data_IF_857945262216
#
_entry.id   IF_857945262216
#
_cell.length_a   1.000
_cell.length_b   1.000
_cell.length_c   1.000
_cell.angle_alpha   90.00
_cell.angle_beta   90.00
_cell.angle_gamma   90.00
#
_symmetry.space_group_name_H-M   'P 1'
#
loop_
_entity.id
_entity.type
_entity.pdbx_description
1 polymer ?
#
# COMPACT_ATOMS: atom_id res chain seq x y z
N UNK A 1 -10.49 8.31 13.59
CA UNK A 1 -11.47 7.04 13.16
C UNK A 1 -12.95 7.40 13.41
N UNK A 2 -13.37 8.29 14.02
CA UNK A 2 -15.25 8.29 13.93
C UNK A 2 -15.68 8.85 13.03
N UNK A 3 -14.92 9.66 12.66
CA UNK A 3 -15.56 10.77 11.50
C UNK A 3 -15.49 9.79 10.16
N UNK A 4 -15.05 9.20 9.93
CA UNK A 4 -15.04 7.71 9.04
C UNK A 4 -15.75 6.87 9.13
N UNK A 5 -16.65 6.20 10.07
CA UNK A 5 -17.28 5.53 10.69
C UNK A 5 -18.72 5.98 10.35
N UNK A 6 -19.07 7.16 11.00
CA UNK A 6 -20.16 8.33 11.17
C UNK A 6 -20.61 8.37 9.07
N UNK A 7 -18.87 8.70 8.25
CA UNK A 7 -19.75 8.62 7.00
C UNK A 7 -19.88 7.33 6.28
N UNK A 8 -18.96 6.22 6.76
CA UNK A 8 -19.86 4.75 6.25
C UNK A 8 -21.38 4.68 6.18
N UNK A 9 -21.19 5.23 7.90
CA UNK A 9 -22.43 4.68 8.60
C UNK A 9 -23.94 5.28 7.91
N UNK A 10 -23.75 6.92 7.56
CA UNK A 10 -24.53 7.51 6.73
C UNK A 10 -24.90 6.94 5.12
N UNK A 11 -23.76 6.86 4.28
CA UNK A 11 -23.69 6.26 3.01
C UNK A 11 -24.42 5.05 3.09
N UNK A 12 -24.00 3.42 3.73
CA UNK A 12 -25.05 2.72 4.15
C UNK A 12 -26.76 2.91 4.92
N UNK A 13 -26.67 4.05 5.02
CA UNK A 13 -27.91 4.56 5.67
C UNK A 13 -29.03 5.16 4.02
N UNK A 14 -28.46 5.97 3.31
CA UNK A 14 -28.86 6.35 2.19
C UNK A 14 -28.96 5.02 1.51
N UNK A 15 -28.23 3.94 0.99
CA UNK A 15 -28.57 2.92 0.20
C UNK A 15 -29.63 2.13 0.77
N UNK A 16 -29.75 1.75 2.01
CA UNK A 16 -30.96 1.25 3.02
C UNK A 16 -31.95 1.44 2.28
N UNK A 17 -32.14 3.43 2.44
CA UNK A 17 -33.23 3.88 2.19
C UNK A 17 -33.52 4.18 0.37
N UNK A 18 -33.04 3.88 -0.42
CA UNK A 18 -32.85 4.13 -1.90
C UNK A 18 -33.71 2.26 -2.02
N UNK A 19 -33.16 1.54 -1.09
CA UNK A 19 -33.97 0.26 -1.80
C UNK A 19 -35.28 0.17 -0.95
N UNK A 20 -35.49 0.88 0.27
CA UNK A 20 -36.47 0.75 0.71
C UNK A 20 -37.69 1.73 -0.22
N UNK A 21 -37.12 3.00 -0.99
CA UNK A 21 -38.33 3.55 -1.95
C UNK A 21 -38.78 2.41 -2.67
N UNK A 22 -37.66 1.95 -3.40
CA UNK A 22 -37.45 1.20 -4.93
C UNK A 22 -38.56 0.06 -4.12
N UNK A 23 -38.81 -0.15 -3.50
CA UNK A 23 -39.58 -1.78 -3.00
C UNK A 23 -41.17 -0.98 -3.16
N UNK A 24 -41.18 0.10 -2.25
CA UNK A 24 -42.36 0.49 -1.79
C UNK A 24 -43.21 1.07 -3.50
N UNK A 25 -42.69 1.01 -4.29
CA UNK A 25 -42.53 1.75 -5.74
C UNK A 25 -43.29 0.30 -6.01
N UNK A 26 -42.70 -1.35 -6.11
CA UNK A 26 -42.61 -1.88 -6.48
C UNK A 26 -44.25 -2.55 -6.73
N UNK A 27 -44.34 -2.80 -5.04
CA UNK A 27 -45.04 -3.36 -4.44
C UNK A 27 -46.11 -2.41 -4.49
N UNK A 28 -46.25 -1.01 -4.98
CA UNK A 28 -47.35 -0.35 -5.07
C UNK A 28 -47.60 -0.34 -6.55
N UNK A 29 -47.12 -0.67 -7.22
CA UNK A 29 -47.40 -1.18 -8.97
C UNK A 29 -48.79 -1.76 -9.10
N UNK A 30 -48.79 -2.96 -8.98
CA UNK A 30 -50.67 -4.07 -8.54
C UNK A 30 -51.61 -2.71 -8.38
N UNK A 31 -51.42 -1.92 -7.70
CA UNK A 31 -52.52 -0.98 -7.11
C UNK A 31 -53.05 -0.06 -8.56
N UNK A 32 -52.35 0.15 -9.51
CA UNK A 32 -52.46 1.26 -10.46
C UNK A 32 -53.05 0.05 -11.32
N UNK A 33 -53.35 -1.23 -11.60
CA UNK A 33 -53.90 -2.10 -12.33
C UNK A 33 -55.07 -2.83 -11.98
N UNK A 34 -55.08 -2.06 -10.57
CA UNK A 34 -57.00 -2.95 -9.88
C UNK A 34 -58.17 -2.17 -10.77
N UNK A 35 -59.15 -3.02 -11.25
CA UNK A 35 -59.98 -2.80 -11.15
C UNK A 35 -61.04 -2.70 -10.23
N UNK A 36 -61.96 -1.61 -10.57
CA UNK A 36 -63.12 -1.35 -9.30
C UNK A 36 -64.62 -2.21 -9.57
N UNK A 37 -64.84 -2.49 -8.69
CA UNK A 37 -66.59 -3.47 -9.08
C UNK A 37 -67.87 -2.40 -9.16
N UNK A 38 -68.97 -2.95 -9.48
CA UNK A 38 -70.03 -2.10 -9.72
C UNK A 38 -69.58 -0.79 -8.98
N UNK A 39 -69.42 -1.07 -7.67
CA UNK A 39 -69.83 -0.20 -6.76
C UNK A 39 -68.95 1.01 -6.29
N UNK A 40 -67.79 1.20 -6.90
CA UNK A 40 -66.85 1.71 -7.29
C UNK A 40 -65.31 1.29 -5.94
N UNK A 41 -65.65 0.20 -5.41
CA UNK A 41 -64.14 -0.19 -4.45
C UNK A 41 -63.32 -1.06 -5.41
N UNK A 42 -61.97 -0.87 -4.33
CA UNK A 42 -61.36 -1.92 -5.44
C UNK A 42 -61.02 -3.56 -4.93
N UNK A 43 -61.34 -4.25 -5.78
CA UNK A 43 -61.22 -5.50 -5.41
C UNK A 43 -59.64 -6.44 -4.67
N UNK A 44 -59.84 -5.50 -3.64
CA UNK A 44 -58.27 -6.30 -3.09
C UNK A 44 -58.07 -7.76 -3.28
N UNK A 45 -58.70 -8.97 -3.73
CA UNK A 45 -58.60 -10.12 -4.53
C UNK A 45 -57.78 -9.71 -5.84
N UNK A 46 -57.70 -8.90 -6.35
CA UNK A 46 -56.64 -8.76 -7.64
C UNK A 46 -55.62 -8.23 -7.02
N UNK A 47 -55.65 -7.35 -6.30
CA UNK A 47 -54.09 -6.92 -6.00
C UNK A 47 -53.63 -8.25 -5.15
N UNK A 48 -54.10 -8.86 -4.02
CA UNK A 48 -53.51 -10.72 -3.45
C UNK A 48 -53.02 -11.24 -4.78
N UNK A 49 -53.73 -11.55 -6.00
CA UNK A 49 -53.10 -12.28 -7.13
C UNK A 49 -51.88 -11.87 -7.56
N UNK A 50 -51.99 -10.42 -7.78
CA UNK A 50 -50.42 -9.88 -7.91
C UNK A 50 -49.51 -9.50 -7.79
N UNK A 51 -49.78 -9.86 -6.23
CA UNK A 51 -48.84 -9.46 -5.35
C UNK A 51 -47.22 -10.61 -5.18
N UNK A 52 -47.21 -11.80 -6.08
CA UNK A 52 -47.12 -12.89 -6.03
C UNK A 52 -45.03 -12.50 -7.02
N UNK A 53 -45.99 -11.65 -7.61
CA UNK A 53 -44.40 -11.57 -8.77
C UNK A 53 -43.40 -10.25 -7.89
N UNK A 54 -44.29 -9.44 -7.17
CA UNK A 54 -43.22 -8.21 -6.35
C UNK A 54 -42.51 -9.43 -5.88
N UNK A 55 -43.16 -10.43 -5.00
CA UNK A 55 -42.19 -10.94 -3.61
C UNK A 55 -41.23 -11.81 -3.98
N UNK A 56 -41.26 -12.33 -5.52
CA UNK A 56 -40.73 -13.29 -6.48
C UNK A 56 -39.25 -12.92 -6.43
N UNK A 57 -39.54 -11.17 -6.79
CA UNK A 57 -38.83 -10.14 -7.29
C UNK A 57 -37.44 -9.48 -5.89
N UNK A 58 -38.39 -9.68 -5.03
CA UNK A 58 -37.72 -9.67 -3.57
C UNK A 58 -36.56 -10.27 -3.27
N UNK A 59 -37.32 -11.98 -3.62
CA UNK A 59 -36.64 -13.05 -2.83
C UNK A 59 -35.22 -13.05 -3.92
N UNK A 60 -35.41 -12.94 -5.57
CA UNK A 60 -34.28 -12.91 -6.71
C UNK A 60 -33.55 -12.24 -6.31
N UNK A 61 -33.72 -10.71 -6.25
CA UNK A 61 -33.08 -9.27 -5.71
C UNK A 61 -31.95 -9.88 -4.63
N UNK A 62 -32.17 -10.01 -3.47
CA UNK A 62 -31.31 -10.24 -2.43
C UNK A 62 -31.00 -11.63 -2.34
N UNK A 63 -31.39 -12.60 -3.09
CA UNK A 63 -30.38 -13.83 -2.87
C UNK A 63 -29.35 -13.51 -3.44
N UNK A 64 -29.09 -12.76 -4.88
CA UNK A 64 -27.89 -12.17 -5.97
C UNK A 64 -27.76 -11.06 -5.02
N UNK A 65 -27.79 -10.45 -4.42
CA UNK A 65 -27.23 -8.98 -4.29
C UNK A 65 -26.25 -9.08 -2.80
N UNK A 66 -27.13 -10.01 -2.15
CA UNK A 66 -26.38 -10.32 -0.61
C UNK A 66 -25.51 -11.52 -1.01
N UNK A 67 -25.88 -12.40 -1.43
CA UNK A 67 -25.42 -14.12 -1.08
C UNK A 67 -24.73 -13.93 -2.14
N UNK A 68 -25.27 -14.42 -3.60
CA UNK A 68 -24.78 -15.18 -4.65
C UNK A 68 -23.68 -14.45 -5.10
N UNK A 69 -23.64 -13.26 -5.73
CA UNK A 69 -22.68 -11.95 -5.99
C UNK A 69 -21.44 -12.21 -5.36
N UNK A 70 -21.63 -11.44 -4.40
CA UNK A 70 -20.19 -12.01 -3.40
C UNK A 70 -19.58 -13.14 -3.16
N UNK A 71 -20.41 -14.22 -3.02
CA UNK A 71 -20.21 -15.37 -2.90
C UNK A 71 -19.33 -16.53 -4.18
N UNK A 72 -19.84 -15.76 -5.38
CA UNK A 72 -19.44 -17.02 -6.36
C UNK A 72 -18.62 -15.68 -7.27
N UNK A 73 -18.68 -14.50 -7.64
CA UNK A 73 -18.28 -13.42 -8.42
C UNK A 73 -17.07 -13.21 -7.82
N UNK A 74 -16.79 -12.70 -6.86
CA UNK A 74 -16.10 -12.33 -5.73
C UNK A 74 -14.94 -12.71 -5.30
N UNK A 75 -15.06 -14.31 -4.68
CA UNK A 75 -14.56 -14.71 -4.01
C UNK A 75 -13.17 -15.98 -5.08
N UNK A 76 -11.82 -15.43 -4.51
CA UNK A 76 -10.90 -15.81 -5.18
C UNK A 76 -10.80 -17.55 -5.24
N UNK A 77 -10.97 -18.23 -4.46
CA UNK A 77 -10.49 -19.51 -4.18
C UNK A 77 -11.16 -20.78 -4.98
N UNK A 78 -12.19 -20.53 -6.41
CA UNK A 78 -12.60 -21.14 -7.43
C UNK A 78 -12.00 -20.65 -8.66
N UNK A 79 -12.02 -22.00 -9.31
CA UNK A 79 -11.79 -21.75 -10.90
C UNK A 79 -12.90 -20.63 -11.67
N UNK A 80 -12.87 -19.73 -11.94
CA UNK A 80 -13.83 -18.90 -12.82
C UNK A 80 -14.99 -19.70 -13.74
N UNK A 81 -14.40 -20.45 -14.33
CA UNK A 81 -15.33 -21.66 -15.39
C UNK A 81 -16.14 -22.11 -14.07
N UNK A 82 -15.99 -22.65 -13.27
CA UNK A 82 -16.71 -23.61 -12.16
C UNK A 82 -18.11 -22.02 -11.21
N UNK A 83 -17.08 -21.17 -11.18
CA UNK A 83 -17.61 -19.87 -10.40
C UNK A 83 -19.08 -19.54 -11.82
N UNK A 84 -18.85 -19.06 -12.92
CA UNK A 84 -20.23 -19.09 -13.70
C UNK A 84 -21.18 -20.59 -13.75
N UNK A 85 -20.41 -21.38 -14.40
CA UNK A 85 -21.68 -22.46 -14.21
C UNK A 85 -22.56 -22.70 -13.07
N UNK A 86 -22.02 -22.52 -11.75
CA UNK A 86 -22.55 -22.52 -10.29
C UNK A 86 -23.90 -21.32 -9.85
N UNK A 87 -23.26 -20.05 -10.81
CA UNK A 87 -23.89 -18.90 -10.58
C UNK A 87 -24.85 -19.17 -11.57
N UNK A 88 -24.60 -19.44 -12.96
CA UNK A 88 -26.05 -19.59 -13.75
C UNK A 88 -27.05 -20.57 -13.26
N UNK A 89 -26.80 -22.42 -13.06
CA UNK A 89 -27.14 -23.11 -12.79
C UNK A 89 -28.36 -22.94 -11.45
N UNK A 90 -27.91 -21.87 -10.34
CA UNK A 90 -28.33 -21.48 -9.06
C UNK A 90 -29.76 -20.31 -9.61
N UNK A 91 -29.24 -19.33 -10.16
CA UNK A 91 -30.33 -18.80 -11.05
C UNK A 91 -31.05 -19.10 -11.70
N UNK A 92 -30.96 -19.96 -12.65
CA UNK A 92 -32.07 -20.94 -13.78
C UNK A 92 -32.80 -21.55 -12.26
N UNK A 93 -32.40 -22.21 -11.35
CA UNK A 93 -33.58 -22.92 -10.47
C UNK A 93 -34.39 -22.02 -9.44
N UNK A 94 -33.55 -20.81 -9.13
CA UNK A 94 -34.57 -19.64 -8.46
C UNK A 94 -35.51 -19.08 -9.36
N UNK A 95 -35.36 -18.87 -10.55
CA UNK A 95 -36.44 -18.66 -11.59
C UNK A 95 -37.20 -19.71 -12.12
N UNK A 96 -37.04 -20.45 -11.69
CA UNK A 96 -38.25 -21.90 -12.10
C UNK A 96 -38.37 -22.01 -10.68
N UNK A 97 -38.40 -22.00 -9.70
CA UNK A 97 -38.89 -21.67 -8.35
C UNK A 97 -39.94 -20.96 -7.85
N UNK A 98 -39.36 -19.39 -8.67
CA UNK A 98 -39.96 -17.89 -8.79
C UNK A 98 -41.33 -18.40 -9.78
N UNK A 99 -41.09 -18.84 -10.59
CA UNK A 99 -42.33 -19.26 -11.61
C UNK A 99 -43.57 -20.14 -11.10
N UNK A 100 -42.71 -20.97 -10.66
CA UNK A 100 -43.36 -21.97 -9.65
C UNK A 100 -44.33 -21.42 -8.95
N UNK A 101 -44.10 -20.44 -8.05
CA UNK A 101 -44.69 -20.16 -7.13
C UNK A 101 -45.62 -19.14 -7.81
N UNK A 102 -45.38 -18.18 -8.65
CA UNK A 102 -46.15 -17.09 -9.69
C UNK A 102 -47.37 -18.02 -9.81
N UNK A 103 -46.99 -18.81 -10.89
CA UNK A 103 -48.43 -19.95 -11.21
C UNK A 103 -49.53 -20.64 -10.12
N UNK A 104 -48.85 -21.36 -9.17
CA UNK A 104 -49.98 -21.55 -8.20
C UNK A 104 -50.26 -20.79 -7.18
N UNK A 105 -49.63 -19.64 -7.03
CA UNK A 105 -50.43 -18.26 -6.12
C UNK A 105 -51.19 -17.99 -6.91
N UNK A 106 -51.53 -17.52 -8.35
CA UNK A 106 -52.06 -16.64 -9.18
C UNK A 106 -53.26 -17.74 -9.61
N UNK A 107 -53.15 -19.20 -9.50
CA UNK A 107 -54.42 -20.53 -9.77
C UNK A 107 -55.09 -20.17 -8.46
N UNK A 108 -54.62 -19.74 -7.10
CA UNK A 108 -55.34 -19.63 -6.01
C UNK A 108 -56.22 -18.17 -5.72
N UNK A 109 -55.51 -17.33 -6.24
CA UNK A 109 -56.25 -15.90 -5.57
C UNK A 109 -56.56 -15.32 -7.06
N UNK A 110 -56.14 -15.65 -7.83
CA UNK A 110 -56.77 -15.15 -9.51
C UNK A 110 -58.58 -14.99 -9.32
N UNK A 111 -58.75 -14.26 -10.60
CA UNK A 111 -60.07 -14.03 -10.65
C UNK A 111 -60.23 -15.69 -11.25
N UNK A 112 -61.64 -16.08 -11.29
CA UNK A 112 -62.00 -17.96 -11.38
C UNK A 112 -61.81 -17.99 -12.72
N UNK A 113 -60.88 -19.24 -12.52
CA UNK A 113 -60.32 -20.13 -13.74
C UNK A 113 -61.36 -20.55 -14.64
N UNK A 114 -62.68 -20.42 -14.50
CA UNK A 114 -63.70 -20.56 -15.12
C UNK A 114 -64.94 -19.69 -16.56
N UNK A 115 -63.06 -18.43 -16.33
CA UNK A 115 -63.91 -17.36 -17.29
C UNK A 115 -62.57 -17.59 -18.25
N UNK A 116 -63.51 -17.54 -19.28
CA UNK A 116 -63.04 -18.06 -20.80
C UNK A 116 -61.60 -17.40 -21.35
N UNK A 117 -61.26 -16.11 -20.46
CA UNK A 117 -60.44 -14.84 -20.73
C UNK A 117 -59.44 -15.10 -19.97
N UNK A 118 -59.56 -16.00 -19.29
CA UNK A 118 -58.09 -15.87 -18.52
C UNK A 118 -56.63 -16.36 -19.54
N UNK A 119 -56.04 -15.58 -19.74
CA UNK A 119 -54.41 -15.46 -20.12
C UNK A 119 -53.60 -16.43 -19.65
N UNK A 120 -53.78 -17.23 -18.60
CA UNK A 120 -52.75 -18.41 -17.79
C UNK A 120 -52.88 -19.89 -18.73
N UNK A 121 -54.01 -20.00 -18.74
CA UNK A 121 -55.07 -21.17 -19.55
C UNK A 121 -55.38 -21.50 -21.17
N UNK A 122 -55.45 -20.03 -21.53
CA UNK A 122 -55.17 -19.47 -22.99
C UNK A 122 -53.80 -19.29 -23.59
N UNK A 123 -53.01 -19.20 -22.63
CA UNK A 123 -51.51 -18.89 -23.52
C UNK A 123 -50.49 -18.86 -22.07
N UNK A 124 -50.41 -20.32 -21.76
CA UNK A 124 -49.72 -20.66 -20.53
C UNK A 124 -48.24 -20.21 -21.02
N UNK A 125 -47.50 -20.45 -22.23
CA UNK A 125 -46.46 -19.99 -22.76
C UNK A 125 -45.55 -18.88 -22.85
N UNK A 126 -46.80 -17.99 -23.63
CA UNK A 126 -46.82 -16.44 -23.22
C UNK A 126 -46.14 -16.39 -21.22
N UNK A 127 -47.39 -16.63 -20.92
CA UNK A 127 -46.96 -16.38 -19.14
C UNK A 127 -45.85 -16.42 -18.24
N UNK A 128 -45.55 -17.89 -19.25
CA UNK A 128 -43.93 -18.38 -18.70
C UNK A 128 -42.82 -17.46 -19.17
N UNK A 129 -42.91 -17.27 -20.45
CA UNK A 129 -42.14 -16.77 -21.23
C UNK A 129 -41.87 -15.05 -20.39
N UNK A 130 -42.61 -14.10 -20.24
CA UNK A 130 -43.33 -13.12 -19.88
C UNK A 130 -42.37 -13.23 -18.14
N UNK A 131 -42.69 -13.95 -17.21
CA UNK A 131 -42.29 -13.69 -16.26
C UNK A 131 -40.98 -14.32 -16.11
N UNK A 132 -40.84 -15.32 -16.65
CA UNK A 132 -38.78 -15.42 -16.67
C UNK A 132 -38.03 -14.25 -17.32
N UNK A 133 -38.60 -13.13 -18.13
CA UNK A 133 -38.01 -12.30 -18.98
C UNK A 133 -37.90 -11.16 -17.73
N UNK A 134 -38.72 -11.39 -17.09
CA UNK A 134 -38.80 -10.11 -15.91
C UNK A 134 -37.96 -10.54 -15.00
N UNK A 135 -37.73 -11.48 -14.66
CA UNK A 135 -36.80 -12.77 -13.52
C UNK A 135 -35.74 -12.32 -14.06
N UNK A 136 -35.29 -12.43 -15.02
CA UNK A 136 -33.69 -12.53 -15.64
C UNK A 136 -32.87 -10.71 -15.54
N UNK A 137 -33.94 -9.90 -15.83
CA UNK A 137 -34.11 -8.43 -15.57
C UNK A 137 -33.56 -8.36 -14.53
N UNK A 138 -34.51 -9.03 -13.56
CA UNK A 138 -34.47 -8.26 -11.84
C UNK A 138 -32.86 -9.01 -11.83
N UNK A 139 -32.53 -10.07 -11.73
CA UNK A 139 -31.13 -10.49 -11.30
C UNK A 139 -30.05 -9.84 -11.64
N UNK A 140 -30.39 -9.57 -13.43
CA UNK A 140 -29.44 -9.16 -14.13
C UNK A 140 -29.12 -7.51 -13.22
N UNK A 141 -30.24 -6.58 -12.66
CA UNK A 141 -30.00 -5.45 -12.20
C UNK A 141 -29.29 -5.76 -11.00
N UNK A 142 -29.69 -6.80 -10.38
CA UNK A 142 -29.40 -7.05 -8.78
C UNK A 142 -27.65 -7.44 -9.00
N UNK A 143 -27.10 -7.88 -9.92
CA UNK A 143 -25.58 -8.09 -10.07
C UNK A 143 -24.78 -7.06 -11.02
N UNK A 144 -25.57 -6.11 -11.44
CA UNK A 144 -24.93 -4.77 -11.64
C UNK A 144 -24.69 -3.56 -10.82
N UNK A 145 -25.83 -3.65 -9.72
CA UNK A 145 -25.71 -2.77 -8.44
C UNK A 145 -24.90 -3.36 -7.96
N UNK A 146 -24.46 -4.73 -7.17
CA UNK A 146 -23.54 -5.28 -6.78
C UNK A 146 -22.12 -5.21 -7.42
N UNK A 147 -22.07 -5.21 -8.16
CA UNK A 147 -20.80 -5.41 -9.02
C UNK A 147 -20.25 -4.11 -8.84
N UNK A 148 -21.28 -2.61 -9.15
CA UNK A 148 -20.93 -1.56 -8.94
C UNK A 148 -20.33 -0.93 -7.56
N UNK A 149 -21.27 -1.65 -6.78
CA UNK A 149 -20.49 -1.12 -5.00
C UNK A 149 -19.13 -2.03 -5.15
N UNK A 150 -18.98 -3.22 -5.20
CA UNK A 150 -17.99 -4.05 -5.00
C UNK A 150 -16.75 -3.02 -5.79
N UNK A 151 -17.03 -2.70 -7.11
CA UNK A 151 -16.10 -1.67 -7.80
C UNK A 151 -15.49 -0.54 -7.03
N UNK A 152 -16.82 0.00 -6.52
CA UNK A 152 -16.27 1.47 -5.62
C UNK A 152 -15.46 1.03 -4.67
N UNK A 153 -15.88 0.15 -3.78
CA UNK A 153 -15.08 -0.44 -2.33
C UNK A 153 -14.01 -0.67 -3.05
N UNK A 154 -13.39 -1.25 -4.00
CA UNK A 154 -12.16 -1.48 -4.60
C UNK A 154 -10.95 -0.76 -4.65
N UNK A 155 -12.07 0.48 -5.43
CA UNK A 155 -11.09 1.70 -5.82
C UNK A 155 -10.59 2.41 -4.66
N UNK A 156 -11.80 2.55 -3.86
CA UNK A 156 -11.12 3.44 -2.58
C UNK A 156 -9.90 2.39 -1.78
N UNK A 157 -10.14 1.40 -1.97
CA UNK A 157 -9.09 0.71 -1.58
C UNK A 157 -7.68 0.73 -1.98
N UNK A 158 -7.81 0.63 -3.78
CA UNK A 158 -6.43 1.12 -4.23
C UNK A 158 -6.06 2.44 -3.95
N UNK A 159 -6.77 3.60 -3.89
CA UNK A 159 -6.27 4.89 -3.22
C UNK A 159 -5.84 5.14 -2.30
N UNK A 160 -6.74 4.26 -1.12
CA UNK A 160 -5.56 4.04 0.34
C UNK A 160 -4.29 3.60 0.18
N UNK A 161 -3.91 2.43 -0.70
CA UNK A 161 -2.66 1.35 -0.40
C UNK A 161 -1.82 2.72 -1.45
N UNK A 162 -2.31 3.18 -2.85
CA UNK A 162 -0.96 4.21 -3.49
C UNK A 162 -0.69 5.48 -2.63
N UNK A 163 -2.03 5.75 -1.58
CA UNK A 163 -1.10 7.15 -0.86
C UNK A 163 -0.62 6.71 0.24
N UNK A 164 -0.78 5.74 1.15
CA UNK A 164 0.24 4.80 1.58
C UNK A 164 1.29 4.50 1.20
N UNK A 165 1.22 3.91 -0.38
CA UNK A 165 2.82 3.55 -0.98
C UNK A 165 3.56 5.34 -0.90
N UNK A 166 2.89 6.33 -1.34
CA UNK A 166 3.45 7.51 -1.68
C UNK A 166 4.23 8.42 0.03
N UNK A 167 3.53 8.11 0.88
CA UNK A 167 3.99 8.32 1.95
C UNK A 167 5.13 7.79 2.75
N UNK A 168 4.56 6.29 2.48
CA UNK A 168 5.97 5.86 3.12
C UNK A 168 7.33 5.90 2.06
N UNK A 169 6.97 6.24 0.25
CA UNK A 169 8.56 6.78 0.02
C UNK A 169 8.52 8.50 0.41
N UNK A 170 7.60 9.23 0.64
CA UNK A 170 8.21 10.62 0.96
C UNK A 170 9.03 10.57 2.22
N UNK A 171 8.32 9.58 3.12
CA UNK A 171 8.62 8.94 4.67
C UNK A 171 10.24 8.23 4.06
N UNK A 172 10.88 7.87 3.05
CA UNK A 172 11.88 7.53 3.08
C UNK A 172 12.95 8.42 2.39
N UNK A 173 12.54 9.03 2.01
CA UNK A 173 13.08 10.32 0.91
C UNK A 173 13.76 11.21 2.00
N UNK A 174 12.82 11.43 3.59
CA UNK A 174 13.02 12.10 4.68
C UNK A 174 14.06 11.88 5.38
N UNK A 175 13.89 10.58 5.32
CA UNK A 175 15.11 9.65 6.32
C UNK A 175 16.58 9.52 5.31
N UNK A 176 16.39 9.47 4.28
CA UNK A 176 17.76 9.69 3.56
C UNK A 176 18.76 10.91 3.91
N UNK A 177 18.07 11.92 4.68
CA UNK A 177 18.37 12.93 4.66
C UNK A 177 18.30 13.34 6.29
N UNK A 178 19.94 13.32 6.91
CA UNK A 178 19.44 13.59 8.71
C UNK A 178 19.23 15.05 8.36
N UNK A 179 18.14 15.71 8.42
CA UNK A 179 17.60 16.70 9.11
C UNK A 179 19.05 17.80 9.35
N UNK A 180 19.28 16.76 11.17
CA UNK A 180 20.42 17.28 11.68
C UNK A 180 21.88 17.69 11.40
N UNK A 181 22.32 16.67 10.09
CA UNK A 181 23.53 17.16 9.93
C UNK A 181 23.07 18.33 9.08
N UNK A 182 22.24 18.43 7.93
CA UNK A 182 22.29 19.59 7.22
C UNK A 182 22.21 20.80 7.63
N UNK A 183 21.16 20.84 8.59
CA UNK A 183 21.37 22.10 9.31
C UNK A 183 22.72 22.18 10.18
N UNK A 184 22.93 21.24 10.82
CA UNK A 184 24.78 21.62 11.48
C UNK A 184 25.80 21.95 10.36
N UNK A 185 25.38 21.38 9.24
CA UNK A 185 26.76 21.95 8.21
C UNK A 185 26.40 23.21 7.61
N UNK A 186 25.17 23.73 7.54
CA UNK A 186 24.86 24.85 7.00
C UNK A 186 25.02 26.26 8.11
N UNK A 187 24.85 25.79 9.17
CA UNK A 187 25.35 26.65 10.88
C UNK A 187 27.07 26.87 10.83
N UNK A 188 28.02 25.90 10.44
CA UNK A 188 28.98 25.57 10.28
C UNK A 188 29.83 26.78 9.07
N UNK A 189 28.34 26.24 7.84
CA UNK A 189 29.31 27.45 6.72
C UNK A 189 29.01 28.69 7.08
N UNK A 190 27.75 28.55 7.77
CA UNK A 190 27.61 30.30 8.22
C UNK A 190 28.54 30.75 9.35
N UNK A 191 28.91 29.85 10.16
CA UNK A 191 30.11 30.61 10.68
C UNK A 191 31.36 31.17 10.08
N UNK A 192 31.78 30.08 9.26
CA UNK A 192 33.00 30.38 7.70
C UNK A 192 32.84 31.27 6.98
N UNK A 193 32.07 31.95 6.91
CA UNK A 193 31.83 32.44 6.08
C UNK A 193 32.47 34.18 6.63
N UNK A 194 32.31 34.22 7.47
CA UNK A 194 32.79 35.07 8.86
C UNK A 194 34.38 35.15 8.99
N UNK A 195 35.40 34.22 8.95
CA UNK A 195 36.42 33.80 9.36
C UNK A 195 37.30 33.09 7.83
N UNK A 196 36.73 32.26 6.74
CA UNK A 196 37.74 31.84 5.76
C UNK A 196 36.30 32.04 4.60
N UNK A 197 36.37 32.95 3.83
CA UNK A 197 35.33 32.53 2.92
C UNK A 197 35.50 31.70 1.47
N UNK A 198 36.45 31.41 1.46
CA UNK A 198 37.17 30.22 0.24
C UNK A 198 36.80 29.20 1.07
N UNK A 199 36.89 28.72 2.14
CA UNK A 199 36.49 27.29 2.69
C UNK A 199 35.17 27.26 3.08
N UNK A 200 34.42 28.26 3.14
CA UNK A 200 32.71 28.12 2.79
C UNK A 200 32.44 28.45 1.93
N UNK A 201 32.97 28.41 0.52
CA UNK A 201 32.32 28.24 -0.68
C UNK A 201 32.87 26.99 -1.48
N UNK A 202 34.14 25.89 -0.42
CA UNK A 202 34.24 24.70 -0.90
C UNK A 202 33.17 24.18 -0.19
N UNK A 203 33.09 24.39 0.80
CA UNK A 203 32.00 23.79 1.87
C UNK A 203 30.53 23.51 1.21
N UNK A 204 29.83 25.17 0.66
CA UNK A 204 29.28 25.18 -0.01
C UNK A 204 28.86 24.12 -1.50
N UNK A 205 29.85 23.85 -1.84
CA UNK A 205 30.57 23.13 -3.23
C UNK A 205 29.99 21.72 -3.05
N UNK A 206 30.99 21.22 -1.94
CA UNK A 206 30.60 20.03 -1.36
C UNK A 206 29.39 19.37 -0.73
N UNK A 207 28.57 20.32 -0.21
CA UNK A 207 27.21 19.83 0.25
C UNK A 207 26.34 19.96 -0.95
N UNK A 208 26.31 20.72 -1.77
CA UNK A 208 25.51 20.21 -3.50
C UNK A 208 25.62 19.50 -3.70
N UNK A 209 27.24 18.74 -4.44
CA UNK A 209 27.64 17.35 -4.67
C UNK A 209 26.54 16.62 -3.63
N UNK A 210 26.89 16.30 -2.46
CA UNK A 210 26.61 15.30 -2.15
C UNK A 210 24.66 15.62 -1.99
N UNK A 211 24.31 16.42 -2.17
CA UNK A 211 22.59 16.64 -1.89
C UNK A 211 22.59 16.12 -3.07
N UNK A 212 23.11 16.62 -4.50
CA UNK A 212 22.51 16.03 -5.94
C UNK A 212 22.76 14.51 -5.58
N UNK A 213 23.84 13.74 -5.53
CA UNK A 213 24.24 12.25 -4.98
C UNK A 213 23.14 11.93 -4.50
N UNK A 214 22.42 11.70 -3.22
CA UNK A 214 21.43 11.63 -2.83
C UNK A 214 20.43 11.64 -3.04
N UNK A 215 19.87 12.79 -3.95
CA UNK A 215 18.57 12.99 -4.70
C UNK A 215 18.75 12.25 -5.86
N UNK A 216 19.68 12.09 -6.74
CA UNK A 216 19.58 11.68 -7.76
C UNK A 216 20.03 10.16 -8.44
N UNK A 217 21.60 10.03 -7.83
CA UNK A 217 22.28 9.15 -7.95
C UNK A 217 21.53 7.64 -7.11
N UNK A 218 21.32 8.07 -6.21
CA UNK A 218 20.85 7.02 -4.57
C UNK A 218 19.85 6.34 -5.09
N UNK A 219 19.14 6.59 -6.20
CA UNK A 219 17.90 6.31 -6.26
C UNK A 219 17.81 5.00 -7.18
N UNK A 220 19.07 4.40 -7.80
CA UNK A 220 19.46 3.49 -8.57
C UNK A 220 19.53 2.16 -7.21
N UNK A 221 19.47 1.02 -8.55
CA UNK A 221 19.85 -0.35 -7.11
C UNK A 221 21.23 0.04 -6.86
N UNK A 222 22.28 -0.30 -8.17
CA UNK A 222 23.78 0.12 -7.74
C UNK A 222 23.99 1.18 -8.93
N UNK A 223 25.52 1.69 -7.89
CA UNK A 223 26.14 2.65 -8.53
C UNK A 223 27.59 2.22 -8.68
N UNK A 224 28.47 3.02 -9.63
CA UNK A 224 29.97 2.62 -9.48
C UNK A 224 30.26 3.19 -8.07
N UNK A 225 31.34 2.42 -7.61
CA UNK A 225 31.99 2.44 -6.44
C UNK A 225 32.31 3.77 -6.29
N UNK A 226 33.35 4.15 -7.46
CA UNK A 226 34.22 5.79 -7.61
C UNK A 226 33.14 6.34 -7.33
N UNK A 227 31.77 6.46 -7.73
CA UNK A 227 30.76 7.56 -7.44
C UNK A 227 30.74 7.53 -5.55
N UNK A 228 30.49 6.11 -5.03
CA UNK A 228 30.02 6.13 -3.68
C UNK A 228 31.57 6.32 -2.67
N UNK A 229 32.80 6.36 -2.97
CA UNK A 229 34.08 6.72 -2.52
C UNK A 229 33.81 8.71 -2.87
N UNK A 230 33.91 9.25 -3.89
CA UNK A 230 33.18 10.43 -4.25
C UNK A 230 32.60 11.43 -3.09
N UNK A 231 31.09 10.89 -3.05
CA UNK A 231 29.84 10.91 -2.08
C UNK A 231 30.50 10.72 -0.38
N UNK A 232 31.36 9.88 -0.40
CA UNK A 232 32.08 9.95 1.09
C UNK A 232 33.04 10.97 1.36
N UNK A 233 33.68 11.15 0.70
CA UNK A 233 34.92 12.15 0.48
C UNK A 233 33.81 13.60 0.79
N UNK A 234 33.30 13.72 0.04
CA UNK A 234 32.31 14.96 0.42
C UNK A 234 32.08 14.95 1.72
N UNK A 235 31.28 14.34 2.45
CA UNK A 235 30.92 13.96 3.74
C UNK A 235 31.94 14.43 4.51
N UNK A 236 32.92 13.71 4.43
CA UNK A 236 34.02 13.14 5.66
C UNK A 236 34.79 14.68 5.61
N UNK A 237 35.01 15.72 4.30
CA UNK A 237 35.38 16.94 4.24
C UNK A 237 34.43 17.71 5.04
N UNK A 238 33.06 17.84 5.01
CA UNK A 238 32.42 18.77 5.38
C UNK A 238 31.90 18.07 7.04
N UNK A 239 32.03 17.05 7.45
CA UNK A 239 32.31 16.85 8.95
C UNK A 239 33.79 16.84 9.53
N UNK A 240 34.75 17.17 8.78
CA UNK A 240 36.13 17.86 9.11
C UNK A 240 35.75 19.15 9.70
N UNK A 241 35.10 19.77 8.81
CA UNK A 241 34.53 21.37 9.36
C UNK A 241 34.50 21.42 10.87
N UNK A 242 34.02 20.30 11.59
CA UNK A 242 33.13 20.53 13.03
C UNK A 242 34.39 19.93 14.34
N UNK A 243 35.45 19.52 13.64
CA UNK A 243 36.79 19.12 14.22
C UNK A 243 37.53 20.53 14.51
N UNK A 244 38.29 19.73 15.32
CA UNK A 244 39.54 20.35 16.34
C UNK A 244 40.57 20.14 15.34
N UNK A 245 41.47 21.44 15.22
CA UNK A 245 42.85 21.22 14.18
C UNK A 245 43.42 20.03 14.51
N UNK A 246 43.56 19.68 15.57
CA UNK A 246 44.45 18.50 16.10
C UNK A 246 43.59 17.00 15.93
N UNK A 247 42.42 17.44 15.33
CA UNK A 247 41.76 15.78 15.20
C UNK A 247 42.50 15.01 13.90
N UNK A 248 42.97 13.81 14.16
CA UNK A 248 43.14 13.09 13.36
C UNK A 248 42.13 11.88 11.89
N UNK A 249 41.91 12.45 10.83
CA UNK A 249 40.99 11.71 10.06
C UNK A 249 42.25 11.50 9.11
N UNK A 250 42.23 9.98 8.76
CA UNK A 250 43.05 9.39 7.82
C UNK A 250 42.13 8.40 6.93
N UNK A 251 42.74 8.74 5.52
CA UNK A 251 41.66 7.70 4.54
C UNK A 251 42.35 7.36 3.06
N UNK A 252 41.78 6.40 3.65
CA UNK A 252 42.84 5.39 2.09
C UNK A 252 41.78 4.80 1.29
N UNK A 253 41.70 5.39 -0.03
CA UNK A 253 40.55 5.05 -1.31
C UNK A 253 41.48 4.45 -2.40
N UNK A 254 41.49 2.85 -2.35
CA UNK A 254 42.12 2.07 -3.55
C UNK A 254 40.82 1.10 -4.17
N UNK A 255 40.51 2.59 -4.69
CA UNK A 255 39.14 2.04 -6.39
C UNK A 255 39.59 2.29 -7.47
N UNK A 256 39.99 1.38 -8.30
CA UNK A 256 40.30 1.55 -9.90
C UNK A 256 39.54 1.35 -10.78
N UNK A 257 38.27 0.71 -10.55
CA UNK A 257 37.55 0.19 -11.62
C UNK A 257 35.99 1.00 -11.58
N UNK A 258 35.87 1.62 -13.11
CA UNK A 258 35.15 2.31 -13.17
C UNK A 258 33.63 1.18 -12.99
N UNK A 259 33.90 -0.21 -13.59
CA UNK A 259 33.02 -0.53 -13.61
C UNK A 259 31.97 -1.63 -12.46
N UNK A 260 32.96 -1.94 -11.12
CA UNK A 260 32.50 -2.12 -9.99
C UNK A 260 31.27 -1.29 -9.31
N UNK A 261 30.23 -2.02 -9.07
CA UNK A 261 29.00 -1.66 -8.68
C UNK A 261 28.38 -1.94 -7.13
N UNK A 262 27.86 -0.90 -6.62
CA UNK A 262 27.56 -1.42 -5.03
C UNK A 262 26.22 -0.60 -4.91
N UNK A 263 25.84 -0.97 -3.88
CA UNK A 263 24.41 -0.11 -3.49
C UNK A 263 24.68 1.02 -3.05
N UNK A 264 23.76 1.78 -3.18
CA UNK A 264 24.69 3.41 -2.74
C UNK A 264 23.91 3.56 -1.71
N UNK A 265 25.02 4.51 -1.48
CA UNK A 265 24.63 4.66 0.79
C UNK A 265 25.41 4.00 1.60
N UNK A 266 25.66 2.78 1.70
CA UNK A 266 25.44 1.73 2.25
C UNK A 266 27.12 1.85 3.13
N UNK A 267 27.89 2.47 2.88
CA UNK A 267 28.97 2.72 4.19
C UNK A 267 28.81 4.33 5.46
N UNK A 268 27.83 4.84 4.28
CA UNK A 268 27.61 6.12 4.89
C UNK A 268 27.39 6.45 6.70
N UNK A 269 26.78 5.27 6.90
CA UNK A 269 26.35 4.94 8.55
C UNK A 269 27.22 4.65 8.86
N UNK A 270 28.40 3.92 8.69
CA UNK A 270 29.42 3.14 9.24
C UNK A 270 30.15 4.66 9.83
N UNK A 271 30.33 5.86 8.58
CA UNK A 271 31.37 6.49 8.62
C UNK A 271 30.33 7.65 9.67
N UNK A 272 29.32 7.66 9.95
CA UNK A 272 28.51 8.86 10.61
C UNK A 272 28.68 8.01 11.68
N UNK A 273 28.64 7.32 12.24
CA UNK A 273 29.03 6.27 13.59
C UNK A 273 30.52 6.29 13.67
N UNK A 274 31.55 6.59 13.30
CA UNK A 274 32.61 6.81 13.61
C UNK A 274 32.77 8.28 14.38
N UNK A 275 32.09 9.36 13.00
CA UNK A 275 32.47 10.75 13.65
C UNK A 275 31.58 10.79 14.63
N UNK A 276 30.19 10.59 15.13
CA UNK A 276 29.70 10.27 16.42
C UNK A 276 30.41 9.97 17.76
N UNK A 277 31.02 8.75 17.68
CA UNK A 277 31.46 8.55 18.72
C UNK A 277 33.02 8.15 18.55
N UNK A 278 34.26 8.38 17.36
CA UNK A 278 35.17 8.67 17.54
C UNK A 278 35.15 9.94 18.04
N UNK A 279 34.59 11.29 18.26
CA UNK A 279 35.14 12.50 18.53
C UNK A 279 34.76 12.54 20.25
N UNK A 280 35.87 13.12 20.82
CA UNK A 280 35.32 13.51 22.34
C UNK A 280 36.87 15.29 22.11
N UNK A 281 36.81 15.06 23.36
CA UNK A 281 37.93 16.35 23.66
C UNK A 281 39.21 16.11 24.09
N UNK A 282 39.40 14.28 24.48
CA UNK A 282 40.89 14.26 24.37
C UNK A 282 42.18 14.01 23.08
N UNK A 283 43.25 14.36 23.55
CA UNK A 283 44.21 14.75 22.42
C UNK A 283 44.75 13.67 21.25
N UNK A 284 43.97 12.20 21.85
CA UNK A 284 44.61 11.41 20.85
C UNK A 284 43.75 10.77 19.96
N UNK A 285 42.50 10.90 19.84
CA UNK A 285 41.48 10.78 18.92
C UNK A 285 41.18 10.77 17.99
N UNK A 286 41.27 9.69 17.22
CA UNK A 286 41.54 9.57 15.70
C UNK A 286 40.16 8.73 14.80
N UNK A 287 39.90 9.36 13.46
CA UNK A 287 38.83 8.34 12.62
C UNK A 287 39.81 8.16 11.69
N UNK A 288 39.91 6.69 10.99
CA UNK A 288 40.49 5.71 9.84
C UNK A 288 39.94 4.98 9.08
N UNK A 289 39.77 5.54 7.67
CA UNK A 289 38.49 5.12 7.06
C UNK A 289 39.36 4.76 5.28
N UNK A 290 39.48 3.15 5.35
CA UNK A 290 39.83 2.59 4.41
C UNK A 290 38.45 2.11 3.14
N UNK A 291 38.76 2.37 1.89
CA UNK A 291 37.75 1.06 1.27
C UNK A 291 38.94 0.99 -0.06
N UNK A 292 38.72 -0.41 -0.22
CA UNK A 292 39.62 -1.24 -0.96
C UNK A 292 38.87 -1.95 -2.17
N UNK A 293 39.31 -1.90 -3.40
CA UNK A 293 38.79 -3.29 -4.45
C UNK A 293 39.78 -4.04 -4.77
N UNK A 294 39.45 -5.27 -4.34
CA UNK A 294 40.48 -6.28 -5.12
C UNK A 294 40.85 -6.40 -6.45
N UNK A 295 41.97 -6.84 -7.03
CA UNK A 295 42.38 -6.86 -8.26
C UNK A 295 41.80 -7.03 -9.57
N UNK A 296 41.12 -8.00 -9.17
CA UNK A 296 39.98 -8.86 -9.88
C UNK A 296 38.59 -8.38 -10.37
N UNK A 297 38.37 -6.93 -9.35
CA UNK A 297 37.13 -5.92 -9.33
C UNK A 297 35.89 -6.88 -8.49
N UNK A 298 36.11 -8.14 -8.05
CA UNK A 298 35.01 -9.25 -7.22
C UNK A 298 34.39 -8.69 -5.50
N UNK A 299 35.59 -8.26 -5.39
CA UNK A 299 35.73 -8.16 -3.59
C UNK A 299 36.21 -6.38 -3.31
N UNK A 300 35.06 -5.84 -2.32
CA UNK A 300 35.33 -4.46 -1.83
C UNK A 300 34.99 -4.77 -0.38
N UNK A 301 35.94 -4.34 -0.03
CA UNK A 301 36.07 -4.33 1.45
C UNK A 301 36.11 -2.61 2.03
N UNK A 302 35.47 -2.22 2.75
CA UNK A 302 35.75 -1.38 4.01
C UNK A 302 35.79 -1.48 5.48
N UNK A 303 36.48 -0.75 5.83
CA UNK A 303 37.26 -1.14 7.39
C UNK A 303 37.20 0.67 7.44
N UNK A 304 36.54 0.51 8.84
CA UNK A 304 36.53 1.82 10.06
C UNK A 304 37.35 2.03 11.27
N UNK A 305 38.09 2.26 11.62
CA UNK A 305 38.68 2.43 12.70
C UNK A 305 38.47 3.54 13.58
N UNK A 306 37.93 3.82 14.64
CA UNK A 306 38.06 5.04 15.58
C UNK A 306 37.88 4.94 16.86
N UNK A 307 38.54 6.16 17.45
CA UNK A 307 38.48 5.99 19.01
C UNK A 307 37.20 5.65 19.81
N UNK A 308 38.02 4.74 20.84
CA UNK A 308 36.14 4.36 21.17
C UNK A 308 36.15 4.83 22.88
N UNK A 309 35.31 5.69 22.87
CA UNK A 309 34.71 6.25 24.60
C UNK A 309 33.69 5.36 25.12
N UNK A 310 33.60 4.63 26.36
CA UNK A 310 32.60 3.69 26.87
C UNK A 310 31.74 4.59 27.26
N UNK A 311 30.81 4.64 27.03
CA UNK A 311 29.44 5.43 27.11
C UNK A 311 28.75 5.18 28.87
N UNK A 312 28.62 6.02 29.68
CA UNK A 312 27.71 6.13 30.69
C UNK A 312 26.81 5.58 30.61
N UNK A 313 26.11 4.77 31.67
CA UNK A 313 24.84 4.61 31.61
C UNK A 313 23.48 5.09 31.37
N UNK A 314 23.76 7.11 31.10
CA UNK A 314 22.65 7.81 30.74
C UNK A 314 22.40 7.82 29.73
N UNK A 315 23.08 7.74 28.65
CA UNK A 315 23.24 7.75 27.24
C UNK A 315 22.24 6.95 26.02
N UNK A 316 20.92 6.87 26.30
CA UNK A 316 20.67 5.65 25.20
C UNK A 316 19.98 6.49 24.37
N UNK A 317 20.19 7.98 23.87
CA UNK A 317 19.71 8.31 22.79
C UNK A 317 20.52 7.79 21.49
N UNK A 318 19.47 6.80 20.62
CA UNK A 318 19.73 6.38 19.61
C UNK A 318 20.95 5.81 18.73
N UNK A 319 21.87 4.85 19.64
CA UNK A 319 22.73 4.20 19.08
C UNK A 319 22.23 2.62 18.85
N UNK A 320 22.60 2.30 17.48
CA UNK A 320 22.07 1.07 17.06
C UNK A 320 21.25 1.23 15.76
N UNK A 321 20.01 2.10 15.52
CA UNK A 321 19.43 1.97 14.24
C UNK A 321 20.29 1.95 12.91
N UNK A 322 21.40 3.23 13.02
CA UNK A 322 21.84 3.27 11.78
C UNK A 322 22.60 1.83 11.22
N UNK A 323 23.41 0.90 12.41
CA UNK A 323 23.98 -0.03 12.06
C UNK A 323 23.58 -1.47 11.51
N UNK A 324 22.13 -1.29 12.29
CA UNK A 324 20.77 -2.63 12.77
C UNK A 324 20.45 -2.15 10.33
N UNK A 325 20.10 -0.68 9.94
CA UNK A 325 19.70 -0.66 8.93
C UNK A 325 20.64 -1.44 7.71
N UNK A 326 21.86 -0.83 8.37
CA UNK A 326 23.16 -1.23 7.11
C UNK A 326 23.03 -2.94 7.29
N UNK A 327 23.21 -3.92 8.29
CA UNK A 327 22.97 -5.38 8.50
C UNK A 327 21.33 -5.88 7.90
N UNK A 328 20.58 -4.92 8.01
CA UNK A 328 18.94 -5.36 7.21
C UNK A 328 19.34 -5.18 5.52
N UNK A 329 20.28 -3.97 5.34
CA UNK A 329 20.48 -3.67 3.87
C UNK A 329 21.61 -4.55 3.08
N UNK A 330 22.09 -5.24 4.03
CA UNK A 330 23.29 -5.79 3.55
C UNK A 330 22.73 -7.71 3.41
N UNK A 331 22.14 -7.70 3.97
CA UNK A 331 21.37 -9.03 4.18
C UNK A 331 19.88 -9.44 2.92
N UNK A 332 19.68 -7.99 2.61
CA UNK A 332 18.48 -7.92 1.44
C UNK A 332 19.19 -7.78 0.31
N UNK A 333 20.46 -7.42 -0.04
CA UNK A 333 21.11 -7.05 -1.37
C UNK A 333 22.48 -7.70 -1.36
N UNK A 334 22.54 -8.12 -0.27
CA UNK A 334 24.43 -9.50 -0.84
C UNK A 334 23.80 -10.36 0.02
N UNK A 335 22.76 -11.60 -0.28
CA UNK A 335 22.28 -12.17 0.62
C UNK A 335 23.53 -13.84 0.78
N UNK A 336 24.00 -13.87 1.89
CA UNK A 336 25.63 -14.80 1.68
C UNK A 336 26.72 -14.12 0.50
N UNK A 337 26.87 -13.55 0.46
CA UNK A 337 27.70 -12.43 -0.38
C UNK A 337 28.57 -11.52 0.60
N UNK A 338 28.07 -11.13 2.16
CA UNK A 338 29.02 -10.29 2.95
C UNK A 338 29.71 -10.78 4.03
N UNK A 339 30.58 -10.41 4.58
CA UNK A 339 30.83 -10.49 5.96
C UNK A 339 31.27 -9.14 6.67
N UNK A 340 30.56 -9.02 7.85
CA UNK A 340 30.67 -7.84 8.64
C UNK A 340 31.10 -8.39 10.50
N UNK A 341 32.66 -7.94 10.59
CA UNK A 341 33.24 -7.94 11.85
C UNK A 341 33.10 -6.45 12.43
N UNK A 342 33.07 -6.32 13.82
CA UNK A 342 33.08 -5.28 14.82
C UNK A 342 33.46 -5.88 15.77
N UNK A 343 34.36 -5.20 16.25
CA UNK A 343 35.60 -5.51 17.23
C UNK A 343 35.82 -4.35 18.22
N UNK A 344 36.07 -4.14 19.48
CA UNK A 344 36.52 -3.85 20.11
C UNK A 344 38.23 -3.84 21.15
N UNK A 345 38.81 -3.21 20.31
CA UNK A 345 40.29 -3.39 21.30
C UNK A 345 40.32 -4.23 22.60
N UNK A 346 41.34 -4.96 23.29
CA UNK A 346 41.15 -5.52 24.64
C UNK A 346 41.21 -4.22 25.76
N UNK A 347 42.01 -3.26 25.19
CA UNK A 347 42.38 -2.15 25.74
C UNK A 347 40.98 -1.28 26.05
N UNK A 348 39.77 -1.57 25.29
CA UNK A 348 39.19 -0.64 25.12
C UNK A 348 39.41 0.91 24.45
N UNK A 349 40.22 0.67 24.00
CA UNK A 349 40.57 2.22 23.16
C UNK A 349 40.15 2.51 21.68
N UNK A 350 39.88 1.54 21.02
CA UNK A 350 39.27 1.03 19.28
C UNK A 350 38.45 0.50 19.33
N UNK A 351 37.77 1.13 18.55
CA UNK A 351 36.50 0.43 17.30
C UNK A 351 36.87 0.19 16.30
N UNK A 352 36.44 -1.14 15.84
CA UNK A 352 36.45 -1.45 14.55
C UNK A 352 35.64 -2.11 14.24
N UNK A 353 35.37 -1.67 12.68
CA UNK A 353 34.27 -1.96 11.92
C UNK A 353 34.68 -2.23 10.48
N UNK A 354 34.70 -3.82 9.81
CA UNK A 354 35.27 -4.09 8.70
C UNK A 354 33.99 -4.73 8.04
N UNK A 355 33.64 -4.55 7.09
CA UNK A 355 32.69 -4.90 5.45
C UNK A 355 33.37 -5.44 4.28
N UNK A 356 33.39 -6.81 4.30
CA UNK A 356 33.62 -7.42 3.16
C UNK A 356 32.44 -7.74 2.31
N UNK A 357 32.29 -7.33 0.96
CA UNK A 357 31.19 -7.66 0.23
C UNK A 357 31.56 -8.72 -1.13
N UNK A 358 31.03 -9.75 -1.90
CA UNK A 358 31.21 -10.71 -2.80
C UNK A 358 30.94 -9.43 -3.55
N UNK A 359 30.83 -9.01 -5.02
CA UNK A 359 30.49 -8.65 -6.20
C UNK A 359 29.75 -9.57 -7.07
#
# INVERSE_FOLDING_TARGET
MSLIKQLLSQKNSINNFVHLLCWIIIFATPLVFLERDAEGYIVWREYLSHISVPISFLILFYANYSIFTPSFIFNSDMDMNKKIIYFVSFNIYLILLANLFIFFWEGQFGPNAYDDDHLILAHPVGFFLRNTSLCIVCVLVSVLLRASADINVMFEKMKEVEKAKTEAELQNLKNQFNPHFLLNTLNNIYSLIQFDTEKAQSAVSDLSDLLRYAIYDSRQEFVPLIKEVEFMKDYIELMKIRLDENFVVSENFDVHSENTMIAPMLFISLIENAFKHGVSNEEDDFIDISISESSDGKTVTCSISNSYHPKDNYDKSGSGIGLEQVRRRLELIYPNHYTWNQSITPDNKVYKSKIIISI
#
